data_IF_075527195236
#
_entry.id   IF_075527195236
#
_cell.length_a   1.000
_cell.length_b   1.000
_cell.length_c   1.000
_cell.angle_alpha   90.00
_cell.angle_beta   90.00
_cell.angle_gamma   90.00
#
_symmetry.space_group_name_H-M   'P 1'
#
loop_
_entity.id
_entity.type
_entity.pdbx_description
1 polymer ?
#
# COMPACT_ATOMS: atom_id res chain seq x y z
N UNK A 1 -3.05 11.45 10.65
CA UNK A 1 -2.32 10.10 11.42
C UNK A 1 -1.01 10.10 10.95
N UNK A 2 -0.15 9.39 11.43
CA UNK A 2 1.09 9.17 11.17
C UNK A 2 2.14 7.71 10.96
N UNK A 3 0.84 6.97 11.01
CA UNK A 3 1.64 5.34 11.30
C UNK A 3 1.22 5.02 9.87
N UNK A 4 1.44 3.61 9.59
CA UNK A 4 2.14 3.14 8.09
C UNK A 4 0.41 3.22 7.82
N UNK A 5 0.18 3.15 5.95
CA UNK A 5 -0.64 2.74 5.61
C UNK A 5 -0.65 2.02 4.76
N UNK A 6 -1.63 0.92 5.12
CA UNK A 6 -1.42 -0.73 4.51
C UNK A 6 -3.03 -0.13 3.85
N UNK A 7 -3.00 -1.00 2.35
CA UNK A 7 -4.03 -1.47 1.90
C UNK A 7 -4.47 -2.95 1.45
N UNK A 8 -5.47 -3.01 0.76
CA UNK A 8 -5.95 -4.49 0.11
C UNK A 8 -6.38 -4.59 -1.48
N UNK A 9 -5.38 -4.66 -1.98
CA UNK A 9 -6.35 -5.22 -3.53
C UNK A 9 -6.93 -6.04 -3.52
N UNK A 10 -7.85 -6.11 -5.03
CA UNK A 10 -8.47 -7.49 -4.91
C UNK A 10 -9.70 -7.29 -3.89
N UNK A 11 -9.87 -6.56 -3.26
CA UNK A 11 -11.10 -6.85 -2.69
C UNK A 11 -12.61 -6.67 -2.66
N UNK A 12 -12.76 -5.65 -3.44
CA UNK A 12 -14.08 -5.70 -4.15
C UNK A 12 -14.43 -7.07 -4.85
N UNK A 13 -15.62 -7.45 -4.89
CA UNK A 13 -16.43 -7.98 -5.72
C UNK A 13 -16.20 -7.72 -7.77
N UNK A 14 -16.26 -6.64 -7.65
CA UNK A 14 -16.00 -6.45 -9.38
C UNK A 14 -14.85 -6.49 -10.06
N UNK A 15 -14.49 -6.18 -9.22
CA UNK A 15 -12.38 -6.11 -9.29
C UNK A 15 -12.42 -7.92 -9.55
N UNK A 16 -12.70 -9.07 -8.73
CA UNK A 16 -12.70 -9.94 -8.64
C UNK A 16 -13.01 -10.78 -10.41
N UNK A 17 -14.56 -10.01 -10.30
CA UNK A 17 -14.96 -10.66 -11.39
C UNK A 17 -14.58 -10.31 -13.04
N UNK A 18 -14.17 -8.83 -12.49
CA UNK A 18 -13.73 -8.78 -14.37
C UNK A 18 -12.13 -9.46 -14.54
N UNK A 19 -11.59 -9.69 -13.00
CA UNK A 19 -10.09 -10.22 -13.53
C UNK A 19 -10.21 -12.03 -13.22
N UNK A 20 -11.32 -12.48 -13.14
CA UNK A 20 -11.46 -13.92 -12.89
C UNK A 20 -10.95 -14.78 -14.05
N UNK A 21 -10.89 -14.78 -15.31
CA UNK A 21 -10.61 -15.80 -16.27
C UNK A 21 -8.92 -15.12 -16.62
N UNK A 22 -8.69 -13.81 -16.35
CA UNK A 22 -7.00 -13.25 -16.57
C UNK A 22 -6.57 -14.42 -14.95
N UNK A 23 -7.06 -14.28 -13.85
CA UNK A 23 -6.30 -15.32 -12.90
C UNK A 23 -5.92 -16.58 -12.46
N UNK A 24 -6.58 -17.17 -13.97
CA UNK A 24 -6.76 -18.39 -14.09
C UNK A 24 -5.47 -18.92 -15.38
N UNK A 25 -5.22 -17.73 -15.80
CA UNK A 25 -4.01 -17.63 -17.13
C UNK A 25 -2.20 -17.15 -16.08
N UNK A 26 -1.47 -17.44 -16.93
CA UNK A 26 0.13 -17.15 -16.52
C UNK A 26 0.02 -15.33 -16.33
N UNK A 27 0.43 -14.69 -15.60
CA UNK A 27 1.62 -15.09 -14.71
C UNK A 27 0.47 -15.09 -13.49
N UNK A 28 -0.55 -15.41 -12.89
CA UNK A 28 -1.38 -15.56 -11.78
C UNK A 28 -1.50 -17.19 -11.51
N UNK A 29 -1.79 -17.78 -12.76
CA UNK A 29 -2.12 -19.40 -12.37
C UNK A 29 -3.16 -19.73 -11.33
N UNK A 30 -3.28 -18.88 -10.53
CA UNK A 30 -4.67 -19.30 -9.48
C UNK A 30 -4.97 -18.12 -8.78
N UNK A 31 -5.98 -17.65 -8.91
CA UNK A 31 -6.98 -16.44 -8.18
C UNK A 31 -6.24 -16.44 -6.84
N UNK A 32 -6.01 -15.57 -5.81
CA UNK A 32 -5.76 -14.61 -4.70
C UNK A 32 -6.28 -15.77 -3.59
N UNK A 33 -5.37 -16.83 -3.12
CA UNK A 33 -5.99 -17.33 -1.62
C UNK A 33 -6.25 -16.90 -0.75
N UNK A 34 -5.20 -15.41 -0.03
CA UNK A 34 -5.04 -14.92 0.72
C UNK A 34 -5.35 -13.39 0.20
N UNK A 35 -5.19 -12.60 1.20
CA UNK A 35 -5.24 -10.92 1.03
C UNK A 35 -4.29 -10.73 0.05
N UNK A 36 -4.49 -9.23 -0.84
CA UNK A 36 -3.36 -8.82 -1.25
C UNK A 36 -3.13 -7.70 -0.87
N UNK A 37 -1.94 -7.28 -0.79
CA UNK A 37 -1.44 -6.28 0.43
C UNK A 37 -0.56 -5.42 -0.39
N UNK A 38 -0.97 -4.10 -0.06
CA UNK A 38 0.52 -3.21 -0.56
C UNK A 38 0.50 -2.28 0.65
N UNK A 39 1.16 -1.03 0.40
CA UNK A 39 1.13 0.11 1.32
C UNK A 39 1.89 1.31 0.48
N UNK A 40 1.34 2.66 1.12
CA UNK A 40 1.11 4.12 0.68
C UNK A 40 2.23 4.07 1.74
N UNK A 41 3.34 4.09 0.93
CA UNK A 41 4.40 5.24 1.60
C UNK A 41 3.99 6.51 2.06
N UNK A 42 4.98 6.89 3.07
CA UNK A 42 4.72 8.75 3.70
C UNK A 42 4.57 9.71 2.98
N UNK A 43 5.42 9.80 1.74
CA UNK A 43 5.37 10.95 0.92
C UNK A 43 4.13 10.89 -0.30
N UNK A 44 3.54 9.51 -0.22
CA UNK A 44 1.94 9.65 -0.57
C UNK A 44 0.79 10.42 0.60
N UNK A 45 1.16 10.51 1.39
CA UNK A 45 -0.08 10.32 2.49
C UNK A 45 -0.01 12.36 2.83
N UNK A 46 -1.09 12.65 2.83
CA UNK A 46 -1.71 13.95 2.41
C UNK A 46 -2.94 14.13 3.14
N UNK A 47 -2.98 15.47 3.56
CA UNK A 47 -4.46 15.61 4.63
C UNK A 47 -5.68 17.00 3.60
N UNK A 48 -7.00 16.73 3.97
CA UNK A 48 -8.06 17.27 3.51
C UNK A 48 -7.08 18.71 3.15
N UNK A 49 -7.11 19.19 1.66
CA UNK A 49 -7.38 20.53 1.09
C UNK A 49 -5.74 20.28 0.35
N UNK A 50 -4.98 19.51 1.13
CA UNK A 50 -3.57 19.80 0.48
C UNK A 50 -3.49 19.53 -0.95
N UNK A 51 -2.74 19.90 -2.17
CA UNK A 51 -2.78 19.19 -3.76
C UNK A 51 -2.49 17.76 -3.85
N UNK A 52 -3.08 16.73 -4.60
CA UNK A 52 -2.86 16.30 -5.12
C UNK A 52 -1.84 16.36 -6.50
N UNK A 53 -0.27 15.93 -6.21
CA UNK A 53 0.09 16.41 -7.85
C UNK A 53 0.07 15.61 -8.68
N UNK A 54 -0.42 15.71 -10.05
CA UNK A 54 -0.99 15.61 -10.91
C UNK A 54 0.38 15.23 -12.10
N UNK A 55 1.27 13.62 -12.35
CA UNK A 55 1.82 13.84 -13.38
C UNK A 55 1.72 13.77 -14.67
N UNK A 56 2.44 14.31 -15.57
CA UNK A 56 2.61 14.96 -16.80
C UNK A 56 2.22 13.65 -17.28
N UNK A 57 1.30 13.49 -18.64
CA UNK A 57 1.12 12.40 -19.30
C UNK A 57 0.96 11.63 -18.86
N UNK A 58 0.40 10.99 -17.88
CA UNK A 58 -0.30 9.71 -17.46
C UNK A 58 -1.66 9.97 -16.67
N UNK A 59 -2.37 8.94 -16.70
CA UNK A 59 -3.87 8.92 -16.24
C UNK A 59 -3.96 8.63 -15.29
N UNK A 60 -4.63 9.30 -14.61
CA UNK A 60 -4.73 9.24 -12.41
C UNK A 60 -6.27 8.81 -12.52
N UNK A 61 -6.40 7.84 -11.50
CA UNK A 61 -7.57 7.76 -11.21
C UNK A 61 -8.07 8.18 -9.93
N UNK A 62 -8.84 8.35 -9.64
CA UNK A 62 -9.10 8.90 -7.98
C UNK A 62 -9.78 7.40 -7.95
N UNK A 63 -9.35 6.61 -6.50
CA UNK A 63 -9.53 5.62 -5.34
C UNK A 63 -10.40 5.77 -4.47
N UNK A 64 -11.61 6.28 -4.18
CA UNK A 64 -12.45 6.86 -2.95
C UNK A 64 -12.21 5.52 -2.20
N UNK A 65 -12.59 5.87 -0.51
CA UNK A 65 -12.71 4.46 0.11
C UNK A 65 -12.28 4.84 1.48
N UNK A 66 -12.69 3.83 2.56
CA UNK A 66 -11.93 4.26 3.60
C UNK A 66 -11.63 3.05 4.45
N UNK A 67 -10.66 4.06 5.26
CA UNK A 67 -9.22 3.22 6.17
C UNK A 67 -9.82 2.81 7.83
N UNK A 68 -9.60 1.63 7.70
CA UNK A 68 -9.82 1.69 9.60
C UNK A 68 -8.41 2.13 10.02
N UNK A 69 -8.73 2.10 11.60
CA UNK A 69 -7.17 3.22 12.27
C UNK A 69 -7.40 2.12 13.45
N UNK A 70 -6.04 1.66 13.36
CA UNK A 70 -5.75 0.88 14.65
C UNK A 70 -5.39 1.94 16.26
N UNK A 71 -6.27 1.16 17.18
CA UNK A 71 -6.09 2.50 18.46
C UNK A 71 -5.30 1.61 19.19
N UNK A 72 -4.98 0.35 19.52
CA UNK A 72 -4.12 -0.11 20.54
C UNK A 72 -3.20 -1.30 19.80
N UNK A 73 -2.53 -1.70 19.76
CA UNK A 73 -1.26 -2.35 19.13
C UNK A 73 -2.16 -3.80 19.11
N UNK A 74 -2.21 -4.34 17.97
CA UNK A 74 -2.65 -5.67 17.20
C UNK A 74 -1.61 -6.53 16.41
N UNK A 75 -1.81 -7.64 17.27
CA UNK A 75 -0.70 -8.62 16.62
C UNK A 75 -1.78 -10.12 16.87
N UNK A 76 -1.90 -10.97 15.89
CA UNK A 76 -2.46 -11.98 15.81
C UNK A 76 -3.86 -11.76 16.67
N UNK A 77 -4.78 -10.82 16.54
CA UNK A 77 -5.95 -10.43 16.77
C UNK A 77 -6.91 -11.21 15.61
N UNK A 78 -7.94 -11.88 16.80
CA UNK A 78 -9.00 -12.90 16.36
C UNK A 78 -9.94 -11.56 15.32
N UNK A 79 -10.85 -12.46 14.43
CA UNK A 79 -12.09 -11.61 13.73
C UNK A 79 -12.95 -10.82 14.77
N UNK A 80 -13.45 -11.56 15.56
CA UNK A 80 -14.14 -11.13 16.87
C UNK A 80 -14.29 -9.67 17.64
N UNK A 81 -12.54 -10.34 17.68
CA UNK A 81 -12.16 -8.86 19.17
C UNK A 81 -11.45 -7.76 18.24
N UNK A 82 -12.05 -7.49 17.09
CA UNK A 82 -11.82 -6.38 16.21
C UNK A 82 -11.70 -5.18 16.05
N UNK A 83 -12.96 -5.22 17.00
CA UNK A 83 -13.44 -4.07 16.93
C UNK A 83 -12.82 -3.51 18.24
N UNK A 84 -12.24 -3.84 19.25
CA UNK A 84 -11.42 -3.50 20.49
C UNK A 84 -10.01 -2.86 19.53
N UNK A 85 -9.90 -3.24 18.78
CA UNK A 85 -8.59 -2.71 18.41
C UNK A 85 -8.43 -1.72 17.33
N UNK A 86 -9.57 -1.51 16.75
CA UNK A 86 -10.22 -0.14 15.92
C UNK A 86 -10.71 0.94 16.81
N UNK A 87 -9.82 2.43 16.45
CA UNK A 87 -10.49 3.02 17.01
C UNK A 87 -11.20 4.14 16.36
N UNK A 88 -11.52 3.71 15.16
CA UNK A 88 -12.40 3.84 14.33
C UNK A 88 -12.17 4.39 12.76
N UNK A 89 -12.60 5.39 11.90
CA UNK A 89 -12.58 5.27 10.65
C UNK A 89 -11.82 6.30 10.03
N UNK A 90 -11.57 6.58 8.73
CA UNK A 90 -11.32 7.68 8.15
C UNK A 90 -11.72 7.30 6.64
N UNK A 91 -12.36 8.60 5.94
CA UNK A 91 -12.14 9.01 4.48
C UNK A 91 -10.97 9.05 3.59
N UNK A 92 -10.87 8.24 2.79
CA UNK A 92 -9.05 8.11 2.50
C UNK A 92 -9.33 8.07 1.07
N UNK A 93 -8.58 8.93 0.13
CA UNK A 93 -8.57 8.53 -1.58
C UNK A 93 -7.29 7.82 -1.85
N UNK A 94 -6.97 6.38 -1.90
CA UNK A 94 -6.09 5.54 -2.71
C UNK A 94 -6.00 5.96 -4.31
N UNK A 95 -5.62 7.28 -4.36
CA UNK A 95 -4.95 7.67 -5.92
C UNK A 95 -4.05 6.83 -6.59
N UNK A 96 -4.54 6.37 -7.70
CA UNK A 96 -3.39 5.66 -8.58
C UNK A 96 -3.57 5.52 -10.24
N UNK A 97 -2.39 5.27 -10.63
CA UNK A 97 -2.35 5.16 -12.43
C UNK A 97 -3.10 4.15 -12.43
N UNK A 98 -3.53 3.77 -13.68
CA UNK A 98 -4.53 2.37 -13.93
C UNK A 98 -3.88 0.96 -13.23
N UNK A 99 -5.02 0.25 -13.11
CA UNK A 99 -4.71 -1.36 -12.56
C UNK A 99 -4.28 -2.39 -13.66
N UNK A 100 -3.70 -1.93 -14.72
CA UNK A 100 -3.34 -2.96 -15.51
C UNK A 100 -2.34 -4.66 -15.49
N UNK A 101 -1.95 -4.57 -14.34
CA UNK A 101 -1.77 -5.47 -13.82
C UNK A 101 -1.71 -5.84 -12.35
N UNK A 102 -1.91 -7.38 -11.90
CA UNK A 102 -2.02 -7.70 -10.24
C UNK A 102 -0.56 -8.22 -10.07
N UNK A 103 0.58 -8.67 -10.85
CA UNK A 103 1.64 -9.75 -10.78
C UNK A 103 2.97 -8.91 -9.46
N UNK A 104 3.20 -7.82 -9.90
CA UNK A 104 4.13 -7.21 -9.67
C UNK A 104 3.77 -6.38 -8.65
N UNK A 105 4.44 -5.76 -7.85
CA UNK A 105 3.86 -4.81 -6.72
C UNK A 105 3.92 -2.95 -7.19
N UNK A 106 3.02 -2.38 -7.49
CA UNK A 106 2.34 -1.52 -8.36
C UNK A 106 3.42 -0.25 -8.06
N UNK A 107 4.60 -0.23 -7.87
CA UNK A 107 4.77 1.15 -7.02
C UNK A 107 5.01 2.67 -7.63
N UNK A 108 5.29 2.77 -9.14
CA UNK A 108 4.86 3.80 -9.77
C UNK A 108 3.21 3.92 -9.86
N UNK A 109 2.72 3.42 -9.96
CA UNK A 109 1.43 3.41 -9.94
C UNK A 109 0.67 4.36 -8.93
N UNK A 110 1.34 3.34 -7.60
CA UNK A 110 0.16 3.77 -6.08
C UNK A 110 1.26 4.48 -5.10
N UNK A 111 2.70 4.58 -5.43
CA UNK A 111 3.43 5.56 -4.65
C UNK A 111 4.07 6.77 -4.72
N UNK A 112 3.22 7.10 -5.83
CA UNK A 112 3.94 8.54 -6.62
C UNK A 112 3.36 10.00 -4.85
N UNK A 113 3.94 10.91 -5.20
CA UNK A 113 4.02 12.07 -3.80
C UNK A 113 2.36 12.31 -4.08
N UNK A 114 1.75 12.68 -2.89
CA UNK A 114 0.64 12.71 -2.60
C UNK A 114 -0.82 12.02 -3.07
N UNK A 115 -0.35 10.95 -3.55
CA UNK A 115 -1.44 9.66 -3.89
C UNK A 115 -2.40 9.25 -2.59
N UNK A 116 -1.96 9.29 -1.35
CA UNK A 116 -2.93 8.73 -0.69
C UNK A 116 -3.54 10.19 0.59
N UNK A 117 -4.58 10.91 -0.20
CA UNK A 117 -5.22 11.55 1.07
C UNK A 117 -5.93 10.47 1.88
N UNK A 118 -5.76 11.54 3.02
CA UNK A 118 -6.26 10.76 4.02
C UNK A 118 -7.14 11.65 5.14
N UNK A 119 -8.62 11.59 5.44
CA UNK A 119 -9.39 12.55 6.27
C UNK A 119 -9.36 12.08 7.54
N UNK A 120 -10.29 12.93 8.34
CA UNK A 120 -10.51 13.09 9.75
C UNK A 120 -10.50 11.67 10.21
N UNK A 121 -9.97 11.20 11.33
CA UNK A 121 -10.64 9.94 12.37
C UNK A 121 -12.19 10.13 12.85
N UNK A 122 -13.22 9.09 12.53
CA UNK A 122 -14.50 9.27 13.18
C UNK A 122 -14.83 7.93 13.81
N UNK A 123 -15.23 8.23 15.50
CA UNK A 123 -15.34 6.94 15.82
C UNK A 123 -17.13 6.88 15.51
N UNK A 124 -16.82 6.14 14.36
CA UNK A 124 -18.32 4.92 13.91
C UNK A 124 -18.20 3.43 14.49
N UNK A 125 -19.01 2.64 14.78
CA UNK A 125 -19.17 1.38 15.09
C UNK A 125 -18.69 0.71 14.13
N UNK A 126 -19.22 0.82 12.83
CA UNK A 126 -19.26 0.39 11.83
C UNK A 126 -18.96 0.76 10.79
N UNK A 127 -18.67 0.26 9.27
CA UNK A 127 -18.65 0.92 8.28
C UNK A 127 -19.19 -0.47 7.05
N UNK A 128 -19.80 -1.07 7.75
CA UNK A 128 -20.69 -2.19 6.99
C UNK A 128 -21.83 -1.48 6.02
N UNK A 129 -22.17 -1.65 4.71
CA UNK A 129 -23.13 -1.37 4.13
C UNK A 129 -22.85 0.07 4.02
N UNK A 130 -21.62 0.83 4.16
CA UNK A 130 -21.69 2.30 3.81
C UNK A 130 -21.34 2.44 2.07
N UNK A 131 -21.65 3.30 1.83
CA UNK A 131 -22.36 3.99 0.43
C UNK A 131 -21.03 5.05 0.31
N UNK A 132 -19.91 4.83 0.02
CA UNK A 132 -19.00 6.60 -0.77
C UNK A 132 -18.68 6.44 -2.04
N UNK A 133 -19.54 7.92 -2.01
CA UNK A 133 -19.59 8.62 -3.25
C UNK A 133 -18.07 9.61 -3.42
N UNK A 134 -17.83 10.01 -4.53
CA UNK A 134 -16.64 10.50 -5.25
C UNK A 134 -17.56 11.81 -6.08
N UNK A 135 -17.19 13.07 -5.68
CA UNK A 135 -18.30 14.09 -6.74
C UNK A 135 -16.63 14.68 -6.49
N UNK A 136 -16.37 15.06 -7.98
CA UNK A 136 -15.44 16.49 -8.92
C UNK A 136 -16.73 17.34 -9.27
N UNK A 137 -15.60 18.72 -8.94
CA UNK A 137 -16.16 19.67 -9.06
C UNK A 137 -17.79 20.08 -8.68
N UNK A 138 -17.97 19.46 -7.06
CA UNK A 138 -19.37 19.62 -7.11
C UNK A 138 -20.39 18.57 -7.32
N UNK A 139 -20.00 17.63 -8.65
CA UNK A 139 -20.94 16.80 -8.75
C UNK A 139 -20.74 15.61 -8.71
N UNK A 140 -21.74 14.77 -8.45
CA UNK A 140 -21.07 13.21 -8.34
C UNK A 140 -20.52 12.32 -9.45
N UNK A 141 -19.70 12.16 -9.06
CA UNK A 141 -19.33 11.52 -10.43
C UNK A 141 -18.90 9.84 -10.18
N UNK A 142 -18.96 9.18 -9.29
CA UNK A 142 -19.05 7.91 -8.93
C UNK A 142 -19.23 7.71 -7.33
N UNK A 143 -19.91 6.02 -7.15
CA UNK A 143 -20.22 5.67 -5.67
C UNK A 143 -20.20 4.28 -5.81
N UNK A 144 -20.31 3.34 -4.66
CA UNK A 144 -19.69 2.33 -4.55
C UNK A 144 -19.91 1.98 -3.04
N UNK A 145 -20.20 0.28 -2.39
CA UNK A 145 -20.76 0.52 -1.57
C UNK A 145 -19.65 -0.87 -0.93
N UNK A 146 -19.11 -0.38 0.11
CA UNK A 146 -19.10 -1.73 1.44
C UNK A 146 -19.05 -3.19 1.46
N UNK A 147 -20.73 -3.26 1.02
CA UNK A 147 -20.96 -4.56 1.46
C UNK A 147 -20.39 -5.78 -0.06
N UNK A 148 -19.71 -4.53 -1.32
CA UNK A 148 -19.75 -5.75 -1.80
C UNK A 148 -17.96 -5.79 -2.14
N UNK A 149 -17.59 -5.78 -0.65
CA UNK A 149 -15.99 -6.10 -0.09
C UNK A 149 -15.92 -7.50 -0.45
N UNK A 150 -15.28 -8.28 -0.35
CA UNK A 150 -14.50 -10.00 0.26
C UNK A 150 -14.88 -9.94 1.34
N UNK A 151 -13.52 -8.86 1.92
CA UNK A 151 -13.10 -8.60 3.55
C UNK A 151 -13.37 -7.89 3.85
N UNK A 152 -14.58 -7.92 5.09
CA UNK A 152 -14.59 -6.80 6.12
C UNK A 152 -13.65 -6.16 6.93
N UNK A 153 -13.46 -4.78 7.28
CA UNK A 153 -12.38 -4.17 8.53
C UNK A 153 -11.47 -5.23 9.22
N UNK A 154 -12.86 -6.26 10.00
CA UNK A 154 -12.43 -6.66 11.15
C UNK A 154 -11.51 -8.76 10.82
N UNK A 155 -11.87 -8.42 9.37
CA UNK A 155 -11.44 -9.72 8.58
C UNK A 155 -9.87 -9.56 8.19
N UNK A 156 -9.27 -7.87 7.80
CA UNK A 156 -8.61 -7.95 7.34
C UNK A 156 -7.86 -6.92 8.46
N UNK A 157 -7.83 -6.55 9.59
CA UNK A 157 -7.00 -6.33 10.85
C UNK A 157 -6.68 -8.18 11.08
N UNK A 158 -7.39 -8.82 11.19
CA UNK A 158 -7.05 -10.22 11.78
C UNK A 158 -5.95 -10.84 10.70
N UNK A 159 -6.63 -10.84 9.55
CA UNK A 159 -5.67 -11.08 8.44
C UNK A 159 -4.15 -10.75 8.44
N UNK A 160 -3.75 -9.14 8.04
CA UNK A 160 -2.33 -8.58 8.51
C UNK A 160 -1.94 -8.09 9.84
N UNK A 161 -2.48 -8.44 10.99
CA UNK A 161 -2.22 -8.65 12.12
C UNK A 161 -1.75 -10.20 12.48
N UNK A 162 -1.99 -11.19 11.55
CA UNK A 162 -0.93 -12.87 11.80
C UNK A 162 0.03 -12.56 11.66
N UNK A 163 0.40 -11.88 10.71
CA UNK A 163 2.19 -11.99 10.54
C UNK A 163 2.43 -10.52 10.95
N UNK A 164 1.98 -9.22 10.53
CA UNK A 164 2.55 -8.36 11.06
C UNK A 164 2.24 -7.52 11.98
N UNK A 165 2.63 -7.05 13.16
CA UNK A 165 2.20 -6.27 14.40
C UNK A 165 1.56 -4.98 13.55
N UNK A 166 0.61 -4.30 14.30
CA UNK A 166 0.07 -3.09 13.48
C UNK A 166 0.30 -2.48 15.03
N UNK A 167 0.34 -1.06 14.85
CA UNK A 167 0.83 0.04 15.73
C UNK A 167 -0.72 0.98 16.18
N UNK A 168 -0.92 1.70 17.52
CA UNK A 168 -2.07 2.35 17.17
C UNK A 168 -1.57 4.02 16.14
N UNK A 169 -2.69 4.02 15.11
CA UNK A 169 -2.23 5.31 14.32
C UNK A 169 -2.06 4.54 12.87
N UNK A 170 -1.37 2.91 12.97
CA UNK A 170 -1.59 2.65 11.28
C UNK A 170 -3.28 2.56 10.87
N UNK A 171 -3.08 2.32 9.60
CA UNK A 171 -4.39 2.71 9.25
C UNK A 171 -4.03 0.99 8.36
N UNK A 172 -5.59 1.01 7.60
CA UNK A 172 -5.76 -0.39 6.08
C UNK A 172 -6.43 0.20 5.74
N UNK A 173 -6.59 0.54 4.14
CA UNK A 173 -7.41 0.93 3.55
C UNK A 173 -8.34 -0.09 2.71
N UNK A 174 -9.22 -0.48 3.49
CA UNK A 174 -10.57 -1.71 2.76
C UNK A 174 -10.61 -1.89 1.46
N UNK A 175 -10.47 -0.82 0.42
CA UNK A 175 -10.08 -1.83 -0.77
C UNK A 175 -11.07 -0.63 -2.08
N UNK A 176 -11.08 -1.22 -3.27
CA UNK A 176 -11.61 -0.05 -4.00
C UNK A 176 -12.32 -1.01 -5.15
N UNK A 177 -13.42 0.19 -5.78
CA UNK A 177 -14.05 -0.99 -7.12
C UNK A 177 -13.62 -0.94 -8.18
N UNK A 178 -13.41 -2.08 -9.40
CA UNK A 178 -13.22 -1.96 -10.45
C UNK A 178 -12.89 -0.62 -11.37
N UNK A 179 -14.12 -0.01 -11.19
CA UNK A 179 -14.51 0.80 -12.07
C UNK A 179 -14.00 2.22 -11.40
N UNK A 180 -13.33 3.17 -12.12
CA UNK A 180 -12.73 4.56 -10.92
C UNK A 180 -12.39 5.34 -11.98
N UNK A 181 -13.16 6.42 -11.11
CA UNK A 181 -13.18 8.21 -11.89
C UNK A 181 -11.90 8.86 -12.22
N UNK A 182 -11.45 8.88 -12.99
CA UNK A 182 -10.12 9.88 -13.79
C UNK A 182 -10.38 11.30 -13.51
N UNK A 183 -9.14 11.66 -12.85
CA UNK A 183 -8.96 12.92 -12.75
C UNK A 183 -7.92 13.55 -13.29
N UNK A 184 -8.04 15.21 -13.11
CA UNK A 184 -7.52 16.23 -14.15
C UNK A 184 -6.81 17.56 -13.21
N UNK A 185 -5.87 17.98 -13.79
CA UNK A 185 -5.44 19.28 -13.08
C UNK A 185 -6.45 20.51 -12.95
N UNK A 186 -6.77 21.03 -11.87
CA UNK A 186 -8.11 21.79 -11.95
C UNK A 186 -9.04 21.07 -11.23
N UNK A 187 -9.22 20.06 -11.07
CA UNK A 187 -10.72 19.35 -10.43
C UNK A 187 -10.17 19.86 -8.99
N UNK A 188 -11.35 19.51 -8.12
CA UNK A 188 -11.63 18.94 -6.70
C UNK A 188 -12.46 17.94 -6.77
N UNK A 189 -11.53 16.96 -6.02
CA UNK A 189 -11.96 15.85 -5.38
C UNK A 189 -12.52 15.84 -4.01
N UNK A 190 -13.68 15.69 -3.83
CA UNK A 190 -14.51 15.25 -2.94
C UNK A 190 -15.13 13.99 -2.61
N UNK A 191 -14.54 13.08 -1.58
CA UNK A 191 -15.26 11.80 -1.27
C UNK A 191 -16.34 12.08 0.14
N UNK A 192 -17.36 11.50 0.02
CA UNK A 192 -18.34 11.53 1.01
C UNK A 192 -18.90 10.50 1.72
N UNK A 193 -19.22 10.03 2.62
CA UNK A 193 -20.02 9.33 3.03
C UNK A 193 -20.62 9.41 4.24
N UNK A 194 -22.07 8.93 4.98
CA UNK A 194 -22.73 8.93 5.96
C UNK A 194 -22.06 8.63 7.29
N UNK A 195 -21.64 9.99 8.26
CA UNK A 195 -21.40 9.71 9.27
C UNK A 195 -19.62 10.37 8.98
N UNK A 196 -19.03 10.76 7.63
CA UNK A 196 -17.70 11.13 8.22
C UNK A 196 -17.79 12.85 7.67
N UNK A 197 -16.82 13.55 8.00
CA UNK A 197 -16.40 14.39 7.23
C UNK A 197 -16.01 14.75 5.95
N UNK A 198 -16.46 15.65 4.97
CA UNK A 198 -16.11 15.31 4.04
C UNK A 198 -14.48 15.13 3.55
N UNK A 199 -14.16 14.75 2.91
CA UNK A 199 -12.65 14.84 2.60
C UNK A 199 -12.69 15.05 0.84
N UNK A 200 -11.73 16.67 0.90
CA UNK A 200 -11.53 17.23 -0.06
C UNK A 200 -10.20 17.70 -0.42
N UNK A 201 -9.67 17.62 -1.80
CA UNK A 201 -8.50 17.76 -2.34
C UNK A 201 -8.38 18.36 -3.41
N UNK A 202 -7.57 19.43 -4.10
CA UNK A 202 -7.42 20.19 -5.19
C UNK A 202 -5.95 19.07 -6.13
N UNK A 203 -6.40 18.98 -7.17
CA UNK A 203 -5.75 18.27 -7.65
C UNK A 203 -5.09 19.58 -9.20
N UNK A 204 -3.20 19.01 -8.64
CA UNK A 204 -2.31 20.55 -9.20
C UNK A 204 -1.43 19.81 -10.19
N UNK A 205 -1.02 20.33 -11.65
CA UNK A 205 0.22 19.68 -11.91
C UNK A 205 1.01 20.01 -11.07
N UNK A 206 2.11 19.03 -10.95
CA UNK A 206 3.70 18.31 -10.23
C UNK A 206 3.99 19.95 -10.40
N UNK A 207 4.46 20.24 -11.49
CA UNK A 207 5.38 21.24 -11.34
C UNK A 207 4.97 22.59 -10.45
N UNK A 208 3.79 23.02 -10.42
CA UNK A 208 2.99 24.11 -9.57
C UNK A 208 2.88 23.29 -8.11
N UNK A 209 3.30 22.49 -7.54
CA UNK A 209 3.19 22.20 -6.00
C UNK A 209 4.80 22.30 -5.37
N UNK A 210 4.50 22.97 -4.67
CA UNK A 210 5.64 22.11 -3.14
C UNK A 210 5.27 21.34 -2.68
N UNK A 211 5.79 20.41 -3.05
CA UNK A 211 5.52 18.62 -1.91
C UNK A 211 6.14 19.07 -0.27
N UNK A 212 5.59 19.44 0.55
CA UNK A 212 6.07 19.83 2.14
C UNK A 212 6.79 17.86 2.40
N UNK A 213 7.76 17.84 2.50
CA UNK A 213 8.21 17.15 3.12
C UNK A 213 8.22 17.47 4.66
N UNK A 214 7.32 16.17 5.22
CA UNK A 214 7.43 15.80 6.27
C UNK A 214 8.40 14.48 7.23
N UNK A 215 9.11 14.59 7.97
CA UNK A 215 10.26 13.78 8.89
C UNK A 215 9.48 12.69 9.19
N UNK A 216 9.32 11.60 8.23
CA UNK A 216 7.57 10.19 8.63
C UNK A 216 8.59 9.96 10.45
N UNK A 217 7.71 9.37 11.15
CA UNK A 217 8.14 8.45 11.98
C UNK A 217 9.16 7.40 11.84
N UNK A 218 8.93 6.62 10.46
CA UNK A 218 9.59 5.67 10.19
C UNK A 218 10.06 5.75 8.77
N UNK A 219 11.92 5.64 8.29
CA UNK A 219 12.01 5.99 6.76
C UNK A 219 11.35 4.68 6.10
N UNK A 220 10.51 4.47 4.63
CA UNK A 220 10.34 3.57 3.88
C UNK A 220 11.65 2.82 3.17
N UNK A 221 11.40 1.48 3.42
CA UNK A 221 12.37 0.42 2.90
C UNK A 221 11.83 -0.27 1.92
N UNK A 222 12.94 0.31 0.71
CA UNK A 222 12.38 -0.10 -0.51
C UNK A 222 13.60 -0.96 -0.55
N UNK A 223 13.44 -2.66 -1.25
CA UNK A 223 14.03 -3.46 -1.54
C UNK A 223 13.76 -3.97 -2.55
N UNK A 224 15.06 -4.80 -3.07
CA UNK A 224 14.89 -5.00 -5.01
C UNK A 224 15.27 -6.68 -4.72
N UNK A 225 14.16 -7.09 -5.68
CA UNK A 225 14.03 -8.19 -6.50
C UNK A 225 14.69 -8.49 -7.98
N UNK A 226 15.51 -10.06 -7.43
CA UNK A 226 16.25 -10.08 -8.91
C UNK A 226 17.50 -9.06 -8.94
N UNK A 227 18.25 -8.54 -8.30
CA UNK A 227 19.31 -7.92 -8.66
C UNK A 227 20.67 -7.69 -8.30
N UNK A 228 20.93 -8.94 -8.06
CA UNK A 228 22.56 -9.98 -8.21
C UNK A 228 22.41 -10.42 -9.83
N UNK A 229 23.46 -10.38 -10.76
CA UNK A 229 23.96 -11.09 -11.85
C UNK A 229 23.65 -12.74 -11.61
N UNK A 230 24.02 -13.32 -10.56
CA UNK A 230 24.32 -14.97 -10.38
C UNK A 230 22.66 -15.36 -10.03
N UNK A 231 21.77 -14.33 -9.25
CA UNK A 231 20.30 -15.17 -9.09
C UNK A 231 19.80 -14.82 -10.05
N UNK A 232 19.52 -14.02 -11.03
CA UNK A 232 19.14 -13.68 -12.33
C UNK A 232 19.36 -14.37 -13.24
N UNK A 233 20.68 -15.58 -13.55
CA UNK A 233 21.27 -16.69 -14.32
C UNK A 233 20.22 -17.71 -13.74
N UNK A 234 20.25 -18.18 -12.34
CA UNK A 234 20.07 -19.24 -12.10
C UNK A 234 18.15 -19.87 -12.02
N UNK A 235 17.46 -18.99 -12.37
CA UNK A 235 16.24 -19.25 -12.38
C UNK A 235 16.32 -18.66 -14.02
N UNK A 236 15.28 -19.78 -15.07
CA UNK A 236 14.97 -19.23 -16.14
C UNK A 236 14.01 -18.63 -17.03
N UNK A 237 14.75 -17.25 -16.19
CA UNK A 237 14.02 -15.71 -16.37
C UNK A 237 14.87 -14.92 -16.90
N UNK A 238 14.40 -13.96 -18.03
CA UNK A 238 15.15 -13.24 -18.38
C UNK A 238 15.23 -11.38 -17.13
N UNK A 239 16.29 -11.05 -17.16
CA UNK A 239 16.80 -10.34 -16.27
C UNK A 239 15.33 -8.69 -16.28
N UNK A 240 14.79 -8.38 -15.86
CA UNK A 240 14.21 -7.21 -15.83
C UNK A 240 14.87 -5.84 -16.72
N UNK A 241 14.10 -5.51 -17.36
CA UNK A 241 14.09 -4.55 -17.97
C UNK A 241 14.44 -3.20 -17.31
N UNK A 242 13.63 -3.28 -16.21
CA UNK A 242 13.25 -1.92 -15.13
C UNK A 242 13.79 -3.03 -13.89
N UNK A 243 13.97 -2.09 -12.67
CA UNK A 243 13.93 -2.56 -10.93
C UNK A 243 12.40 -2.86 -10.71
N UNK A 244 12.53 -4.27 -10.06
CA UNK A 244 11.75 -5.40 -9.47
C UNK A 244 11.71 -4.23 -8.07
N UNK A 245 10.98 -3.42 -7.64
CA UNK A 245 10.90 -2.64 -6.56
C UNK A 245 9.84 -3.37 -5.57
N UNK A 246 10.03 -3.14 -4.09
CA UNK A 246 9.02 -3.71 -3.15
C UNK A 246 9.26 -2.93 -1.90
N UNK A 247 8.06 -2.39 -1.17
CA UNK A 247 8.22 -1.75 0.20
C UNK A 247 8.21 -2.84 1.12
N UNK A 248 8.84 -2.89 2.09
CA UNK A 248 8.80 -3.48 3.80
C UNK A 248 8.12 -2.36 4.48
N UNK A 249 6.76 -3.09 5.46
CA UNK A 249 6.30 -2.58 6.70
C UNK A 249 7.42 -2.40 7.68
N UNK A 250 7.37 -1.14 8.22
CA UNK A 250 8.90 -1.07 9.93
C UNK A 250 8.82 -2.21 10.42
N UNK A 251 7.60 -2.68 10.78
CA UNK A 251 7.78 -3.56 12.32
C UNK A 251 8.65 -4.82 11.63
N UNK A 252 8.72 -5.22 10.44
CA UNK A 252 9.44 -6.42 10.29
C UNK A 252 11.02 -5.72 10.46
N UNK A 253 11.36 -4.75 10.73
CA UNK A 253 12.75 -4.22 11.47
C UNK A 253 12.72 -5.01 12.53
N UNK A 254 14.36 -5.61 12.53
CA UNK A 254 14.78 -6.15 14.11
C UNK A 254 16.12 -5.49 14.12
N UNK A 255 16.68 -5.51 15.42
CA UNK A 255 18.13 -5.41 15.83
C UNK A 255 19.50 -6.24 15.39
N UNK A 256 20.26 -6.12 15.69
CA UNK A 256 21.70 -6.59 15.73
C UNK A 256 21.23 -7.81 17.22
N UNK A 257 21.77 -8.98 17.09
CA UNK A 257 21.57 -10.00 18.07
C UNK A 257 20.75 -10.12 18.72
N UNK A 258 19.64 -10.09 17.37
CA UNK A 258 18.06 -10.84 17.74
C UNK A 258 17.71 -11.60 17.11
N UNK A 259 16.57 -12.04 17.48
CA UNK A 259 15.61 -13.17 16.74
C UNK A 259 14.83 -13.45 15.89
N UNK A 260 14.88 -13.82 14.72
CA UNK A 260 13.74 -13.82 13.75
C UNK A 260 12.92 -15.69 13.82
N UNK A 261 11.84 -15.61 14.09
CA UNK A 261 10.70 -16.59 13.83
C UNK A 261 10.46 -17.45 12.99
N UNK A 262 11.24 -18.60 12.66
CA UNK A 262 10.71 -19.60 11.42
C UNK A 262 9.27 -19.86 11.70
N UNK A 263 8.18 -19.62 10.98
CA UNK A 263 6.77 -20.13 11.38
C UNK A 263 6.71 -21.73 11.30
N UNK A 264 5.52 -22.21 12.47
CA UNK A 264 5.97 -23.81 12.27
C UNK A 264 5.23 -24.40 10.88
N UNK A 265 5.12 -25.62 10.46
CA UNK A 265 4.95 -26.28 9.51
C UNK A 265 5.08 -25.88 7.76
N UNK A 266 6.26 -24.80 8.04
CA UNK A 266 6.60 -24.07 6.40
C UNK A 266 8.28 -25.60 5.92
N UNK A 267 7.91 -25.49 5.07
CA UNK A 267 9.29 -26.48 3.94
C UNK A 267 10.64 -25.13 3.93
N UNK A 268 10.51 -24.03 3.70
CA UNK A 268 11.64 -23.13 3.00
C UNK A 268 11.74 -21.97 3.71
N UNK A 269 12.57 -21.47 4.58
CA UNK A 269 12.81 -20.07 4.93
C UNK A 269 14.48 -19.94 4.62
N UNK A 270 14.56 -18.66 3.94
CA UNK A 270 16.18 -18.49 3.80
C UNK A 270 16.61 -17.43 3.69
N UNK A 271 17.70 -17.01 4.51
CA UNK A 271 18.39 -15.27 4.31
C UNK A 271 18.50 -15.12 3.11
N UNK A 272 18.81 -13.61 3.29
CA UNK A 272 19.20 -12.90 1.70
C UNK A 272 20.01 -11.37 2.68
N UNK A 273 21.38 -11.65 2.50
CA UNK A 273 21.99 -10.90 3.05
C UNK A 273 22.16 -9.55 1.68
N UNK A 274 21.97 -8.53 2.10
CA UNK A 274 22.04 -7.38 1.36
C UNK A 274 22.68 -6.17 1.76
N UNK A 275 22.95 -5.30 1.12
CA UNK A 275 23.62 -3.67 1.51
C UNK A 275 22.71 -2.95 1.46
N UNK A 276 22.55 -2.02 2.44
CA UNK A 276 21.33 -1.53 2.63
C UNK A 276 21.94 0.17 2.32
N UNK A 277 21.41 0.92 1.33
CA UNK A 277 21.58 2.26 0.80
C UNK A 277 20.59 3.12 1.77
N UNK A 278 21.56 4.19 2.71
CA UNK A 278 20.66 5.41 3.51
C UNK A 278 20.61 6.37 2.79
N UNK A 279 19.52 7.45 1.96
CA UNK A 279 19.16 8.29 2.20
C UNK A 279 19.56 9.60 2.89
N UNK A 280 20.75 10.27 2.83
CA UNK A 280 20.66 11.65 3.61
C UNK A 280 20.25 12.73 3.23
N UNK A 281 20.01 13.35 1.92
CA UNK A 281 19.17 14.36 1.56
C UNK A 281 17.98 14.25 0.76
N UNK A 282 16.80 14.78 0.59
CA UNK A 282 15.33 14.94 -0.46
C UNK A 282 15.95 14.81 -1.97
N UNK A 283 15.73 13.91 -2.47
CA UNK A 283 15.90 13.46 -3.92
C UNK A 283 14.99 13.30 -4.52
N UNK A 284 14.21 14.11 -5.76
CA UNK A 284 13.24 13.68 -6.75
C UNK A 284 14.09 14.47 -8.18
N UNK A 285 13.60 13.38 -8.92
CA UNK A 285 14.01 13.64 -10.42
C UNK A 285 15.25 13.69 -10.77
N UNK A 286 16.20 13.07 -9.46
CA UNK A 286 17.55 13.21 -9.72
C UNK A 286 18.70 12.53 -10.70
N UNK A 287 19.54 13.24 -11.37
CA UNK A 287 20.09 12.21 -12.07
C UNK A 287 21.45 11.04 -11.81
N UNK A 288 21.66 10.01 -12.75
CA UNK A 288 22.41 8.90 -12.52
C UNK A 288 23.94 9.24 -11.80
N UNK A 289 24.07 11.05 -12.24
CA UNK A 289 26.23 11.11 -12.04
C UNK A 289 26.23 12.05 -10.53
N UNK A 290 24.45 12.72 -10.13
CA UNK A 290 24.53 12.91 -8.54
C UNK A 290 24.15 12.53 -7.93
N UNK A 291 23.46 11.05 -8.40
CA UNK A 291 22.49 9.79 -7.15
C UNK A 291 23.83 10.14 -5.94
N UNK A 292 24.86 10.03 -6.14
CA UNK A 292 25.72 9.27 -4.91
C UNK A 292 25.52 10.70 -3.80
N UNK A 293 25.38 12.09 -4.69
CA UNK A 293 25.25 13.56 -3.10
C UNK A 293 24.03 13.12 -2.62
N UNK A 294 23.25 12.42 -2.55
CA UNK A 294 22.19 12.08 -1.30
C UNK A 294 22.31 10.94 -0.80
N UNK A 295 23.34 10.15 -0.64
CA UNK A 295 23.42 9.52 -0.21
C UNK A 295 24.16 9.60 1.31
N UNK A 296 23.52 9.29 2.12
CA UNK A 296 24.06 9.22 3.70
C UNK A 296 25.44 8.15 4.25
N UNK A 297 25.14 7.04 3.63
CA UNK A 297 25.90 6.04 3.61
C UNK A 297 25.41 4.92 3.84
N UNK A 298 25.79 3.75 4.02
CA UNK A 298 25.16 2.52 4.16
C UNK A 298 25.22 1.80 4.89
N UNK A 299 24.46 0.60 5.65
CA UNK A 299 23.98 -0.56 6.43
C UNK A 299 24.19 -1.86 6.09
N UNK A 300 23.47 -2.84 6.68
CA UNK A 300 23.59 -4.17 5.81
C UNK A 300 22.45 -4.67 6.72
N UNK A 301 21.39 -5.45 5.98
CA UNK A 301 20.30 -6.29 6.58
C UNK A 301 20.49 -7.84 6.02
N UNK A 302 20.02 -8.30 6.44
CA UNK A 302 18.98 -10.05 6.12
C UNK A 302 17.66 -9.99 5.95
N UNK A 303 17.44 -10.21 4.50
CA UNK A 303 15.86 -9.93 4.11
C UNK A 303 15.26 -11.28 4.05
N UNK A 304 15.06 -12.01 5.02
CA UNK A 304 14.57 -12.78 5.19
C UNK A 304 13.44 -13.43 4.11
N UNK A 305 13.16 -14.34 3.49
CA UNK A 305 11.90 -15.02 3.04
C UNK A 305 11.35 -16.51 3.73
N UNK A 306 10.04 -16.45 3.13
CA UNK A 306 9.32 -17.60 3.34
C UNK A 306 8.59 -18.28 2.09
N UNK A 307 9.16 -19.39 1.63
CA UNK A 307 8.60 -19.41 0.05
C UNK A 307 7.38 -19.68 0.16
N UNK A 308 7.08 -20.45 1.06
CA UNK A 308 5.97 -21.26 1.72
C UNK A 308 4.31 -19.98 1.14
N UNK A 309 4.94 -19.12 1.40
CA UNK A 309 3.70 -17.69 1.16
C UNK A 309 3.67 -17.17 0.22
N UNK A 310 4.27 -17.74 -1.03
CA UNK A 310 4.47 -16.71 -1.97
C UNK A 310 3.20 -16.91 -2.87
N UNK A 311 2.13 -15.79 -3.42
CA UNK A 311 1.43 -16.16 -3.99
C UNK A 311 1.50 -15.08 -5.36
N UNK A 312 1.03 -14.97 -6.26
CA UNK A 312 1.48 -14.10 -8.04
C UNK A 312 -0.07 -12.82 -7.64
N UNK A 313 0.75 -12.15 -6.60
CA UNK A 313 -0.30 -11.21 -6.62
C UNK A 313 0.76 -9.88 -5.49
N UNK A 314 1.05 -9.24 -6.68
CA UNK A 314 1.69 -8.03 -5.38
C UNK A 314 3.27 -9.13 -5.38
N UNK A 315 4.02 -9.55 -6.25
CA UNK A 315 4.90 -10.74 -6.08
C UNK A 315 6.33 -10.13 -5.53
N UNK A 316 6.94 -10.08 -4.57
CA UNK A 316 6.89 -10.83 -3.40
C UNK A 316 5.32 -10.24 -2.18
N UNK A 317 5.07 -10.67 -2.25
CA UNK A 317 3.65 -10.12 -0.95
C UNK A 317 4.32 -9.90 0.12
N UNK A 318 3.95 -9.44 1.13
CA UNK A 318 3.80 -8.75 2.43
C UNK A 318 3.79 -10.18 3.43
N UNK A 319 3.33 -10.85 3.44
CA UNK A 319 3.12 -12.33 4.01
C UNK A 319 4.41 -12.60 3.78
N UNK A 320 5.46 -12.75 2.11
CA UNK A 320 6.61 -13.11 2.65
C UNK A 320 7.32 -12.34 3.23
N UNK A 321 7.51 -10.87 2.92
CA UNK A 321 8.43 -10.07 2.86
C UNK A 321 8.27 -9.09 4.46
N UNK A 322 6.75 -9.07 4.78
CA UNK A 322 6.84 -7.82 5.84
C UNK A 322 6.29 -8.67 7.14
N UNK A 323 6.77 -9.78 7.29
CA UNK A 323 6.59 -10.25 8.98
C UNK A 323 7.08 -10.03 9.99
N UNK A 324 6.79 -9.56 11.20
CA UNK A 324 7.18 -9.07 12.49
C UNK A 324 8.56 -10.03 12.69
N UNK A 325 9.69 -8.81 13.29
CA UNK A 325 11.03 -9.18 13.21
C UNK A 325 11.19 -10.24 14.01
#
# INVERSE_FOLDING_TARGET
MKGTVFAVALNHQSQRESWREAFEKAPYSTPPKTAVWFIKPHNTVIRAGEPIPFPQGETVLSGATVALVVGKTASRVRVEDAAEHIAGYALANEVSLPEESFYRPAIKAKCRDGFCPLGELVAVDSVDNLTIITEINGREADHWNTADLQRSAAELLSALSEFATLNPGDAILLGTPQSRVEIRPGDRVRILAEGFPPLENPVVDERNVTIAHSTPPHATLFALGLNYADHASELDFKPPTEPLVFIKAPNTFNGDNQTSVRPNNIEYMHYEAELVVVIGKTARKVSEAEAMDYVAGYTVCNDYAIRDYLENYYRPNLRVKAATG
#
